data_IF_093104096114
#
_entry.id   IF_093104096114
#
_cell.length_a   1.000
_cell.length_b   1.000
_cell.length_c   1.000
_cell.angle_alpha   90.00
_cell.angle_beta   90.00
_cell.angle_gamma   90.00
#
_symmetry.space_group_name_H-M   'P 1'
#
loop_
_entity.id
_entity.type
_entity.pdbx_description
1 polymer ?
#
# COMPACT_ATOMS: atom_id res chain seq x y z
N UNK A 1 -4.39 -0.79 7.95
CA UNK A 1 -3.68 -2.30 7.17
C UNK A 1 -2.94 -2.48 8.33
N UNK A 2 -1.89 -1.91 8.47
CA UNK A 2 -0.37 -2.23 8.94
C UNK A 2 -0.83 -2.67 10.91
N UNK A 3 -1.68 -2.02 11.56
CA UNK A 3 -2.16 -2.15 12.99
C UNK A 3 -2.95 -2.81 13.34
N UNK A 4 -4.40 -3.00 12.36
CA UNK A 4 -4.68 -4.46 12.54
C UNK A 4 -3.81 -5.85 12.10
N UNK A 5 -3.09 -5.87 11.53
CA UNK A 5 -2.37 -7.17 11.34
C UNK A 5 -1.38 -6.98 12.83
N UNK A 6 -0.63 -6.06 13.08
CA UNK A 6 -0.10 -6.22 14.51
C UNK A 6 -0.97 -6.55 15.44
N UNK A 7 -2.13 -6.04 15.21
CA UNK A 7 -2.65 -6.37 16.66
C UNK A 7 -3.22 -7.39 17.21
N UNK A 8 -3.60 -7.94 15.80
CA UNK A 8 -4.43 -9.86 15.29
C UNK A 8 -3.39 -10.34 16.09
N UNK A 9 -1.84 -10.53 15.43
CA UNK A 9 -1.07 -11.14 15.63
C UNK A 9 -0.24 -11.31 17.03
N UNK A 10 -0.36 -10.13 17.92
CA UNK A 10 0.13 -10.24 19.01
C UNK A 10 -1.01 -10.90 20.04
N UNK A 11 -2.60 -10.39 19.43
CA UNK A 11 -3.47 -10.57 20.34
C UNK A 11 -4.05 -12.67 19.88
N UNK A 12 -3.37 -13.25 19.21
CA UNK A 12 -3.52 -14.45 18.76
C UNK A 12 -2.39 -15.23 19.57
N UNK A 13 -1.36 -14.37 20.19
CA UNK A 13 -0.31 -15.36 20.77
C UNK A 13 -0.44 -14.64 22.35
N UNK A 14 -1.70 -13.75 22.32
CA UNK A 14 -1.95 -13.74 23.89
C UNK A 14 -1.67 -12.50 24.49
N UNK A 15 -0.92 -11.54 23.71
CA UNK A 15 -0.75 -10.25 24.43
C UNK A 15 -1.88 -9.35 24.27
N UNK A 16 -1.83 -8.59 25.70
CA UNK A 16 -3.42 -7.97 26.08
C UNK A 16 -3.34 -6.52 24.87
N UNK A 17 -3.87 -6.24 24.28
CA UNK A 17 -3.59 -4.92 22.79
C UNK A 17 -5.19 -4.57 22.89
N UNK A 18 -4.68 -3.12 22.69
CA UNK A 18 -5.76 -2.10 22.72
C UNK A 18 -5.45 -1.35 21.66
N UNK A 19 -6.63 -1.32 20.63
CA UNK A 19 -5.77 -0.59 19.35
C UNK A 19 -6.70 0.37 19.49
N UNK A 20 -6.19 1.85 19.37
CA UNK A 20 -6.76 3.24 18.97
C UNK A 20 -6.62 3.66 17.34
N UNK A 21 -7.90 4.04 17.77
CA UNK A 21 -8.29 4.37 16.12
C UNK A 21 -8.66 6.04 16.12
N UNK A 22 -7.81 7.37 15.41
CA UNK A 22 -8.52 8.29 15.51
C UNK A 22 -10.05 8.54 14.65
N UNK A 23 -10.39 7.58 13.88
CA UNK A 23 -11.70 7.94 12.75
C UNK A 23 -12.29 6.71 13.44
N UNK A 24 -11.97 5.62 11.95
CA UNK A 24 -13.11 4.00 12.34
C UNK A 24 -12.15 3.29 11.60
N UNK A 25 -11.96 1.92 11.63
CA UNK A 25 -10.96 0.98 11.79
C UNK A 25 -11.08 1.06 9.75
N UNK A 26 -9.74 1.09 9.37
CA UNK A 26 -9.52 0.83 7.83
C UNK A 26 -9.82 2.39 6.99
N UNK A 27 -10.29 3.38 8.04
CA UNK A 27 -10.68 4.56 7.20
C UNK A 27 -9.64 5.15 6.45
N UNK A 28 -8.38 5.49 6.82
CA UNK A 28 -7.00 5.37 6.06
C UNK A 28 -6.93 5.17 5.19
N UNK A 29 -5.78 5.18 4.83
CA UNK A 29 -5.15 5.36 3.09
C UNK A 29 -5.43 3.53 2.82
N UNK A 30 -6.16 2.93 3.88
CA UNK A 30 -6.30 0.97 3.49
C UNK A 30 -7.77 1.06 2.63
N UNK A 31 -8.55 1.73 2.98
CA UNK A 31 -10.21 2.05 2.39
C UNK A 31 -9.86 1.91 0.97
N UNK A 32 -9.53 2.67 0.54
CA UNK A 32 -9.24 2.98 -1.16
C UNK A 32 -8.73 2.39 -1.72
N UNK A 33 -7.57 1.73 -1.31
CA UNK A 33 -6.92 0.87 -1.99
C UNK A 33 -6.90 0.04 -3.11
N UNK A 34 -6.39 -0.31 -4.08
CA UNK A 34 -6.56 -1.08 -5.39
C UNK A 34 -7.15 -2.43 -4.97
N UNK A 35 -6.66 -3.12 -3.80
CA UNK A 35 -7.19 -4.17 -3.60
C UNK A 35 -6.26 -5.33 -3.90
N UNK A 36 -5.10 -4.91 -4.56
CA UNK A 36 -4.19 -5.90 -5.62
C UNK A 36 -3.38 -6.37 -4.48
N UNK A 37 -2.90 -7.68 -4.31
CA UNK A 37 -1.53 -8.30 -2.96
C UNK A 37 -0.73 -8.49 -4.45
N UNK A 38 0.50 -7.89 -4.45
CA UNK A 38 1.84 -7.93 -5.31
C UNK A 38 2.44 -8.13 -4.87
N UNK A 39 3.58 -9.25 -4.67
CA UNK A 39 4.24 -10.26 -3.63
C UNK A 39 5.91 -9.24 -4.11
N UNK A 40 5.94 -9.14 -5.69
CA UNK A 40 7.14 -9.00 -6.60
C UNK A 40 7.05 -7.74 -7.02
N UNK A 41 5.84 -6.76 -6.21
CA UNK A 41 6.04 -5.33 -6.68
C UNK A 41 7.47 -4.81 -6.50
N UNK A 42 8.55 -3.79 -7.27
CA UNK A 42 9.29 -3.35 -6.98
C UNK A 42 8.50 -2.21 -6.22
N UNK A 43 9.96 -1.36 -5.71
CA UNK A 43 9.49 -0.38 -5.13
C UNK A 43 9.40 0.83 -5.54
N UNK A 44 8.95 2.06 -5.28
CA UNK A 44 8.84 3.04 -6.17
C UNK A 44 10.33 3.56 -6.76
N UNK A 45 11.38 3.53 -6.19
CA UNK A 45 12.98 4.03 -6.44
C UNK A 45 12.98 3.25 -7.60
N UNK A 46 12.91 3.02 -8.63
CA UNK A 46 13.54 2.61 -10.11
C UNK A 46 14.11 3.52 -10.43
N UNK A 47 15.38 3.17 -11.53
CA UNK A 47 15.76 3.88 -12.70
C UNK A 47 14.64 4.61 -13.65
N UNK A 48 15.66 5.80 -13.63
CA UNK A 48 14.97 6.33 -14.63
C UNK A 48 13.89 7.39 -14.22
N UNK A 49 13.09 7.12 -12.69
CA UNK A 49 11.88 7.66 -12.43
C UNK A 49 12.18 9.03 -12.50
N UNK A 50 13.18 9.64 -11.85
CA UNK A 50 13.69 11.22 -11.83
C UNK A 50 12.92 12.38 -12.83
N UNK A 51 13.45 11.76 -14.08
CA UNK A 51 13.59 11.91 -15.58
C UNK A 51 12.03 12.09 -15.57
N UNK A 52 11.28 11.32 -15.52
CA UNK A 52 9.84 11.15 -15.61
C UNK A 52 9.07 11.97 -14.78
N UNK A 53 9.27 11.54 -13.37
CA UNK A 53 8.72 12.87 -12.18
C UNK A 53 8.86 13.99 -12.88
N UNK A 54 10.48 14.74 -13.12
CA UNK A 54 10.55 16.59 -13.81
C UNK A 54 9.59 16.39 -15.31
N UNK A 55 9.62 15.21 -16.37
CA UNK A 55 9.09 15.71 -16.99
C UNK A 55 7.41 15.64 -17.08
N UNK A 56 6.99 15.08 -16.03
CA UNK A 56 5.22 14.99 -15.59
C UNK A 56 4.76 15.44 -14.30
N UNK A 57 5.80 15.92 -13.36
CA UNK A 57 5.51 17.17 -12.14
C UNK A 57 4.50 18.59 -12.48
N UNK A 58 4.57 18.64 -13.73
CA UNK A 58 3.95 20.20 -14.19
C UNK A 58 2.29 19.76 -14.61
N UNK A 59 2.38 18.65 -14.59
CA UNK A 59 0.92 17.90 -15.54
C UNK A 59 -0.04 16.76 -14.30
N UNK A 60 -0.99 18.30 -14.18
CA UNK A 60 -1.57 17.35 -12.84
C UNK A 60 -2.41 16.11 -13.39
N UNK A 61 -2.50 15.98 -14.71
CA UNK A 61 -3.25 14.63 -14.75
C UNK A 61 -2.24 13.35 -15.28
N UNK A 62 -1.15 13.73 -15.08
CA UNK A 62 0.23 12.73 -14.68
C UNK A 62 -0.31 11.68 -13.94
N UNK A 63 0.51 10.73 -13.97
CA UNK A 63 0.37 9.91 -13.48
C UNK A 63 1.24 10.31 -11.91
N UNK A 64 2.49 10.81 -11.62
CA UNK A 64 2.97 11.22 -10.68
C UNK A 64 2.58 13.11 -10.61
N UNK A 65 2.29 13.83 -9.58
CA UNK A 65 2.08 15.22 -9.58
C UNK A 65 3.12 15.46 -8.63
N UNK A 66 3.24 16.90 -8.09
CA UNK A 66 3.96 17.13 -7.43
C UNK A 66 3.28 18.90 -7.41
N UNK A 67 2.66 19.11 -6.74
CA UNK A 67 2.15 20.17 -6.30
C UNK A 67 2.89 21.64 -6.37
N UNK A 68 2.88 22.54 -6.97
CA UNK A 68 3.85 23.57 -6.19
C UNK A 68 3.69 23.88 -4.92
N UNK A 69 4.59 23.75 -4.27
CA UNK A 69 4.73 24.67 -2.81
C UNK A 69 5.71 24.95 -2.41
N UNK A 70 6.42 25.57 -1.37
CA UNK A 70 7.40 26.03 -1.08
C UNK A 70 7.14 25.34 0.70
N UNK A 71 8.10 23.53 0.43
CA UNK A 71 8.10 22.68 1.39
C UNK A 71 9.39 22.42 1.71
N UNK A 72 10.41 22.53 2.43
CA UNK A 72 11.77 22.31 2.59
C UNK A 72 11.57 21.29 2.65
N UNK A 73 10.96 20.32 3.57
CA UNK A 73 10.72 18.89 3.97
C UNK A 73 10.60 17.72 2.55
N UNK A 74 9.95 18.31 1.91
CA UNK A 74 9.83 17.84 0.71
C UNK A 74 10.82 17.69 -0.41
N UNK A 75 11.55 18.78 -0.67
CA UNK A 75 12.50 18.91 -1.13
C UNK A 75 14.04 18.45 -0.79
N UNK A 76 13.90 18.43 0.79
CA UNK A 76 14.82 16.93 1.31
C UNK A 76 14.72 16.08 0.92
N UNK A 77 13.71 15.22 1.27
CA UNK A 77 12.91 13.74 0.81
C UNK A 77 13.10 13.81 -1.01
N UNK A 78 13.06 14.42 -1.58
CA UNK A 78 12.80 14.33 -2.99
C UNK A 78 14.74 13.98 -3.40
N UNK A 79 15.56 15.12 -2.68
CA UNK A 79 16.48 14.60 -2.92
C UNK A 79 17.27 13.48 -2.57
N UNK A 80 16.94 13.25 -0.97
CA UNK A 80 17.41 11.39 -0.86
C UNK A 80 16.65 10.53 -1.86
N UNK A 81 15.45 10.75 -2.06
CA UNK A 81 14.47 9.91 -3.11
C UNK A 81 15.49 9.82 -4.51
N UNK A 82 16.36 10.81 -4.91
CA UNK A 82 16.89 10.82 -5.92
C UNK A 82 18.05 9.96 -6.15
N UNK A 83 18.78 10.23 -5.01
CA UNK A 83 20.16 9.22 -4.48
C UNK A 83 19.43 7.47 -4.47
N UNK A 84 18.28 7.38 -4.34
CA UNK A 84 17.90 5.76 -4.29
C UNK A 84 17.54 5.23 -5.34
N UNK A 85 17.12 6.23 -6.50
CA UNK A 85 16.57 6.10 -7.79
C UNK A 85 17.90 5.13 -8.60
N UNK A 86 18.49 4.14 -8.00
CA UNK A 86 19.86 3.40 -8.78
C UNK A 86 19.36 2.00 -9.19
N UNK A 87 20.21 1.59 -9.92
CA UNK A 87 20.56 -0.33 -10.34
C UNK A 87 20.67 -1.12 -9.15
N UNK A 88 21.40 -0.26 -8.43
CA UNK A 88 22.08 -1.17 -7.15
C UNK A 88 20.84 -1.26 -5.78
N UNK A 89 20.51 0.40 -5.72
CA UNK A 89 19.50 0.29 -4.97
C UNK A 89 18.19 -0.25 -5.06
N UNK A 90 17.78 -0.48 -6.33
CA UNK A 90 16.75 -1.42 -6.56
C UNK A 90 16.67 -2.96 -6.19
N UNK A 91 18.10 -3.45 -6.93
CA UNK A 91 18.45 -4.96 -6.51
C UNK A 91 18.66 -5.21 -4.82
N UNK A 92 19.45 -4.38 -4.38
CA UNK A 92 19.19 -4.41 -2.97
C UNK A 92 17.62 -4.62 -2.27
N UNK A 93 16.86 -3.63 -2.82
CA UNK A 93 15.36 -3.66 -2.24
C UNK A 93 14.51 -4.49 -2.90
N UNK A 94 15.14 -5.52 -3.58
CA UNK A 94 14.61 -6.93 -3.98
C UNK A 94 14.60 -7.94 -3.30
N UNK A 95 15.98 -7.52 -2.78
CA UNK A 95 16.75 -8.89 -1.93
C UNK A 95 15.99 -8.65 -0.90
N UNK A 96 15.72 -7.51 -0.40
CA UNK A 96 14.82 -7.31 0.77
C UNK A 96 13.73 -7.23 1.03
N UNK A 97 13.03 -7.04 0.17
CA UNK A 97 11.60 -7.64 0.05
C UNK A 97 10.77 -8.71 -0.63
N UNK A 98 11.80 -9.15 -1.46
CA UNK A 98 11.15 -10.74 -2.21
C UNK A 98 11.01 -11.45 -0.86
N UNK A 99 11.78 -12.20 0.08
CA UNK A 99 11.20 -13.06 1.07
C UNK A 99 10.03 -12.61 1.78
N UNK A 100 9.98 -11.22 1.66
CA UNK A 100 8.92 -11.09 2.70
C UNK A 100 7.24 -11.55 1.63
N UNK A 101 7.36 -10.84 0.20
CA UNK A 101 6.40 -10.99 -0.33
C UNK A 101 6.02 -12.60 -0.79
N UNK A 102 7.25 -13.47 -0.87
CA UNK A 102 7.00 -14.62 -0.67
C UNK A 102 5.87 -15.20 0.25
N UNK A 103 6.21 -14.62 2.00
CA UNK A 103 5.13 -15.55 3.07
C UNK A 103 4.47 -14.59 3.20
N UNK A 104 4.13 -13.25 2.38
CA UNK A 104 2.92 -12.61 2.80
C UNK A 104 1.53 -13.38 1.87
N UNK A 105 2.01 -14.29 0.81
CA UNK A 105 1.20 -14.71 -0.22
C UNK A 105 0.52 -16.38 0.66
N UNK A 106 1.37 -16.61 1.19
CA UNK A 106 0.67 -17.99 2.18
C UNK A 106 0.02 -16.99 3.52
N UNK A 107 0.26 -16.56 3.97
CA UNK A 107 -0.20 -15.48 5.16
C UNK A 107 -1.83 -14.78 4.84
N UNK A 108 -1.48 -14.78 3.42
CA UNK A 108 -3.18 -14.01 2.71
C UNK A 108 -4.18 -15.05 2.92
N UNK A 109 -3.09 -16.33 1.86
CA UNK A 109 -3.68 -17.85 2.06
C UNK A 109 -4.77 -18.30 3.18
N UNK A 110 -3.60 -18.47 4.31
CA UNK A 110 -3.79 -18.86 5.62
C UNK A 110 -5.31 -18.46 6.32
N UNK A 111 -4.81 -16.63 6.42
CA UNK A 111 -6.05 -15.73 7.01
C UNK A 111 -6.94 -16.38 6.63
N UNK A 112 -7.30 -16.49 5.00
CA UNK A 112 -8.23 -16.30 4.28
C UNK A 112 -9.39 -17.80 4.67
N UNK A 113 -8.61 -18.41 4.91
CA UNK A 113 -9.09 -20.01 5.19
C UNK A 113 -9.30 -20.01 6.88
N UNK A 114 -8.36 -19.96 7.53
CA UNK A 114 -8.50 -20.17 8.66
C UNK A 114 -9.52 -19.23 9.40
N UNK A 115 -9.70 -18.02 9.60
CA UNK A 115 -10.53 -16.78 10.08
C UNK A 115 -11.93 -17.08 9.24
N UNK A 116 -12.30 -17.25 8.29
CA UNK A 116 -13.44 -17.90 7.10
C UNK A 116 -13.53 -16.33 7.06
N UNK A 117 -12.43 -15.63 6.12
CA UNK A 117 -13.32 -14.26 5.67
C UNK A 117 -13.59 -13.73 4.71
N UNK A 118 -14.86 -13.19 4.65
CA UNK A 118 -15.58 -13.17 3.28
C UNK A 118 -15.51 -11.81 2.74
N UNK A 119 -13.96 -11.71 2.42
CA UNK A 119 -13.49 -10.54 1.89
C UNK A 119 -13.24 -10.19 0.63
N UNK A 120 -14.03 -11.14 -0.69
CA UNK A 120 -13.51 -11.45 -2.19
C UNK A 120 -12.36 -11.58 -2.68
N UNK A 121 -12.10 -12.32 -1.89
CA UNK A 121 -10.33 -12.58 -1.88
C UNK A 121 -10.29 -13.56 -3.06
N UNK A 122 -9.57 -13.16 -4.20
CA UNK A 122 -9.45 -14.16 -5.32
C UNK A 122 -7.76 -14.85 -5.50
N UNK A 123 -6.99 -15.47 -5.68
CA UNK A 123 -5.79 -15.81 -5.89
C UNK A 123 -5.14 -15.82 -7.46
N UNK A 124 -6.06 -15.64 -8.65
CA UNK A 124 -6.05 -15.35 -9.46
C UNK A 124 -5.09 -14.64 -10.72
N UNK A 125 -4.38 -14.24 -9.81
CA UNK A 125 -3.48 -13.31 -10.29
C UNK A 125 -3.58 -11.77 -11.09
N UNK A 126 -2.67 -10.92 -11.79
CA UNK A 126 -3.21 -9.46 -12.21
C UNK A 126 -2.38 -9.81 -13.25
N UNK A 127 -3.05 -8.77 -14.62
CA UNK A 127 -2.28 -8.23 -15.90
C UNK A 127 -1.88 -7.15 -15.37
N UNK A 128 -0.51 -6.74 -15.87
CA UNK A 128 0.08 -5.19 -16.19
C UNK A 128 -0.44 -5.20 -17.62
N UNK A 129 -0.99 -4.06 -18.46
CA UNK A 129 -1.34 -3.80 -19.54
C UNK A 129 -0.93 -2.88 -20.34
N UNK A 130 -0.61 -3.43 -21.53
CA UNK A 130 -0.14 -1.60 -22.62
C UNK A 130 -0.49 -1.59 -23.34
N UNK A 131 -0.57 -0.41 -24.00
CA UNK A 131 -0.82 0.03 -25.53
C UNK A 131 -0.08 0.12 -26.66
N UNK A 132 1.35 0.52 -25.66
CA UNK A 132 2.85 0.90 -26.74
C UNK A 132 3.63 -0.16 -26.57
N UNK A 133 4.07 -0.65 -27.67
CA UNK A 133 5.44 -1.58 -27.70
C UNK A 133 6.67 -0.65 -26.68
N UNK A 134 7.36 0.33 -26.68
CA UNK A 134 7.41 0.79 -25.46
C UNK A 134 7.55 0.51 -24.09
N UNK A 135 6.29 0.62 -23.89
CA UNK A 135 5.77 0.41 -22.45
C UNK A 135 5.68 -1.19 -22.05
N UNK A 136 5.45 -1.84 -23.03
CA UNK A 136 5.43 -3.61 -23.16
C UNK A 136 6.60 -3.42 -22.93
N UNK A 137 8.17 -3.09 -23.85
CA UNK A 137 9.57 -3.60 -23.61
C UNK A 137 10.03 -3.13 -22.28
N UNK A 138 9.87 -2.08 -21.12
CA UNK A 138 10.02 -1.37 -20.27
C UNK A 138 9.63 -2.75 -19.35
N UNK A 139 7.96 -3.02 -19.27
CA UNK A 139 7.87 -4.28 -18.23
C UNK A 139 7.91 -5.27 -18.67
N UNK A 140 8.73 -5.89 -19.50
CA UNK A 140 9.43 -6.82 -19.68
C UNK A 140 10.97 -7.21 -19.19
N UNK A 141 11.15 -6.08 -19.18
CA UNK A 141 12.89 -5.63 -18.46
C UNK A 141 12.37 -6.16 -17.23
N UNK A 142 11.74 -5.15 -16.52
CA UNK A 142 11.47 -5.22 -15.25
C UNK A 142 11.13 -6.81 -14.54
N UNK A 143 10.23 -7.25 -15.59
CA UNK A 143 9.57 -9.16 -15.20
C UNK A 143 10.67 -9.72 -15.07
N UNK A 144 11.65 -9.48 -16.15
CA UNK A 144 13.03 -10.28 -16.16
C UNK A 144 13.40 -10.27 -14.50
N UNK A 145 14.13 -8.95 -14.09
CA UNK A 145 14.23 -8.59 -12.17
C UNK A 145 13.51 -9.75 -11.61
N UNK A 146 12.44 -10.19 -11.67
CA UNK A 146 11.27 -10.47 -10.80
C UNK A 146 11.85 -12.32 -11.06
N UNK A 147 12.02 -12.82 -12.31
CA UNK A 147 12.46 -14.09 -12.04
C UNK A 147 13.67 -14.16 -11.50
N UNK A 148 14.48 -13.65 -10.95
CA UNK A 148 16.20 -13.68 -10.00
C UNK A 148 15.36 -13.80 -8.68
N UNK A 149 14.16 -13.22 -8.21
CA UNK A 149 13.95 -13.38 -7.06
C UNK A 149 12.58 -14.43 -6.96
N UNK A 150 12.68 -15.49 -7.93
CA UNK A 150 11.52 -16.26 -7.47
C UNK A 150 10.55 -16.36 -7.93
N UNK A 151 10.08 -15.05 -8.66
CA UNK A 151 8.54 -15.08 -9.43
C UNK A 151 8.51 -15.68 -10.81
N UNK A 152 7.56 -15.36 -11.02
CA UNK A 152 6.89 -16.41 -12.29
C UNK A 152 5.93 -15.22 -13.17
N UNK A 153 6.71 -14.28 -13.45
CA UNK A 153 5.93 -13.31 -14.55
C UNK A 153 5.83 -13.73 -15.90
N UNK A 154 4.55 -14.06 -16.82
CA UNK A 154 4.82 -14.14 -18.38
C UNK A 154 4.36 -12.88 -18.85
N UNK A 155 4.58 -12.73 -20.11
CA UNK A 155 4.68 -12.05 -21.12
C UNK A 155 3.47 -12.58 -22.29
N UNK A 156 1.98 -11.66 -21.96
CA UNK A 156 1.34 -12.27 -23.36
C UNK A 156 0.85 -11.14 -24.05
N UNK A 157 1.34 -12.05 -25.61
CA UNK A 157 1.04 -11.11 -26.67
C UNK A 157 -0.59 -10.49 -26.93
N UNK A 158 -1.24 -9.63 -27.17
CA UNK A 158 -2.24 -8.78 -26.74
C UNK A 158 -3.41 -9.49 -27.56
N UNK A 159 -3.41 -10.31 -28.37
CA UNK A 159 -4.57 -11.59 -28.89
C UNK A 159 -4.78 -12.58 -27.33
N UNK A 160 -3.93 -13.13 -27.00
CA UNK A 160 -4.30 -13.87 -26.06
C UNK A 160 -4.55 -13.15 -24.88
N UNK A 161 -4.09 -12.09 -24.78
CA UNK A 161 -4.36 -11.54 -23.46
C UNK A 161 -5.94 -10.78 -23.58
N UNK A 162 -6.44 -11.14 -25.09
CA UNK A 162 -7.76 -10.66 -24.55
C UNK A 162 -8.56 -12.04 -25.14
N UNK A 163 -8.11 -12.75 -25.24
CA UNK A 163 -9.05 -14.41 -25.27
C UNK A 163 -9.35 -14.32 -23.66
N UNK A 164 -7.84 -14.22 -22.56
CA UNK A 164 -7.98 -14.12 -21.39
C UNK A 164 -8.86 -13.29 -20.50
N UNK A 165 -9.12 -12.25 -21.26
CA UNK A 165 -9.98 -10.91 -20.51
C UNK A 165 -10.26 -10.20 -22.05
N UNK A 166 -11.64 -10.84 -22.08
CA UNK A 166 -12.44 -9.98 -23.38
C UNK A 166 -13.11 -8.48 -22.86
N UNK A 167 -12.93 -7.94 -21.61
CA UNK A 167 -12.89 -6.69 -21.39
C UNK A 167 -12.17 -5.07 -22.18
N UNK A 168 -10.54 -6.18 -22.28
CA UNK A 168 -9.90 -5.57 -23.16
C UNK A 168 -10.15 -4.65 -24.56
N UNK A 169 -9.48 -3.40 -24.84
CA UNK A 169 -9.83 -3.23 -26.24
C UNK A 169 -8.84 -3.84 -27.11
N UNK A 170 -9.28 -4.28 -28.54
CA UNK A 170 -7.99 -4.39 -29.60
C UNK A 170 -6.67 -3.41 -29.35
N UNK A 171 -6.85 -2.11 -29.12
CA UNK A 171 -5.81 -1.18 -29.00
C UNK A 171 -4.52 -1.70 -28.38
N UNK A 172 -5.05 -2.86 -27.07
CA UNK A 172 -3.67 -3.20 -26.17
C UNK A 172 -3.14 -4.32 -27.15
N UNK A 173 -1.62 -4.00 -26.75
CA UNK A 173 -0.36 -4.53 -27.59
C UNK A 173 -0.07 -5.63 -26.72
N UNK A 174 -0.21 -5.85 -25.80
CA UNK A 174 -0.12 -7.08 -24.52
C UNK A 174 -0.09 -6.62 -23.50
N UNK A 175 0.96 -7.71 -22.54
CA UNK A 175 0.55 -7.56 -20.87
C UNK A 175 1.74 -8.56 -20.51
N UNK A 176 1.66 -8.33 -18.85
CA UNK A 176 2.43 -9.58 -18.38
C UNK A 176 1.20 -9.65 -17.02
N UNK A 177 1.59 -11.24 -16.75
CA UNK A 177 0.59 -11.54 -16.27
C UNK A 177 1.22 -12.23 -14.64
N UNK A 178 0.76 -11.91 -13.67
CA UNK A 178 1.67 -12.30 -12.34
C UNK A 178 1.00 -13.19 -11.51
N UNK A 179 1.04 -14.35 -11.36
CA UNK A 179 0.25 -15.79 -11.03
C UNK A 179 0.67 -15.72 -9.48
N UNK A 180 1.72 -15.12 -8.59
CA UNK A 180 1.73 -15.17 -7.95
C UNK A 180 0.79 -13.96 -6.39
N UNK A 181 0.22 -12.98 -7.73
CA UNK A 181 -0.86 -11.72 -7.15
C UNK A 181 -2.06 -12.14 -7.11
N UNK A 182 -2.52 -11.91 -5.62
CA UNK A 182 -4.39 -12.10 -5.65
C UNK A 182 -4.87 -10.63 -5.68
N UNK A 183 -6.06 -10.38 -5.50
CA UNK A 183 -6.99 -9.23 -5.01
C UNK A 183 -8.12 -9.77 -3.82
N UNK A 184 -8.67 -8.85 -3.05
CA UNK A 184 -9.62 -8.89 -1.89
C UNK A 184 -9.83 -7.68 -1.88
N UNK A 185 -10.75 -7.12 -1.16
CA UNK A 185 -11.85 -5.89 -1.02
C UNK A 185 -10.93 -5.05 0.47
N UNK A 186 -9.96 -4.20 0.44
CA UNK A 186 -9.22 -4.21 1.67
C UNK A 186 -10.34 -3.21 2.79
N UNK A 187 -11.43 -2.93 2.64
CA UNK A 187 -12.71 -2.73 3.61
C UNK A 187 -13.12 -3.84 3.93
N UNK A 188 -13.56 -5.14 3.28
CA UNK A 188 -14.26 -5.87 4.01
C UNK A 188 -13.12 -6.58 5.12
N UNK A 189 -11.80 -6.96 4.45
CA UNK A 189 -10.72 -7.79 4.99
C UNK A 189 -10.52 -7.15 6.44
N UNK A 190 -9.82 -5.61 6.42
CA UNK A 190 -10.05 -4.91 7.55
C UNK A 190 -11.40 -4.84 8.57
N UNK A 191 -12.39 -5.03 8.24
CA UNK A 191 -13.62 -4.92 8.80
C UNK A 191 -13.44 -6.04 9.98
N UNK A 192 -13.32 -7.26 8.97
CA UNK A 192 -13.62 -8.58 9.40
C UNK A 192 -12.23 -8.99 10.12
N UNK A 193 -11.02 -8.34 10.31
CA UNK A 193 -10.01 -9.09 11.17
C UNK A 193 -10.11 -8.05 12.32
N UNK A 194 -10.57 -6.90 12.13
CA UNK A 194 -10.99 -6.40 13.52
C UNK A 194 -12.02 -6.85 14.43
N UNK A 195 -13.10 -7.89 13.62
CA UNK A 195 -13.82 -8.19 14.41
C UNK A 195 -13.20 -9.82 15.06
N UNK A 196 -12.48 -10.95 14.20
CA UNK A 196 -11.53 -11.49 14.69
C UNK A 196 -10.12 -11.40 15.65
N UNK A 197 -9.43 -10.07 15.54
CA UNK A 197 -8.83 -9.55 16.86
C UNK A 197 -9.67 -9.19 17.70
N UNK A 198 -10.82 -8.53 17.89
CA UNK A 198 -11.59 -8.60 19.05
C UNK A 198 -12.31 -9.94 20.06
N UNK A 199 -12.27 -10.78 18.92
CA UNK A 199 -12.60 -12.10 19.62
C UNK A 199 -11.45 -12.53 20.37
N UNK A 200 -10.42 -12.41 19.91
CA UNK A 200 -9.22 -12.89 20.22
C UNK A 200 -8.80 -11.98 21.77
N UNK A 201 -9.52 -11.36 21.99
CA UNK A 201 -9.41 -10.21 23.48
C UNK A 201 -8.78 -9.23 23.29
N UNK A 202 -8.49 -8.46 22.08
CA UNK A 202 -8.27 -7.04 21.57
C UNK A 202 -9.35 -6.02 22.16
N UNK A 203 -9.24 -4.77 22.80
CA UNK A 203 -9.84 -4.01 22.76
C UNK A 203 -9.64 -2.80 21.61
N UNK A 204 -10.80 -2.30 21.27
CA UNK A 204 -10.62 -1.41 19.82
C UNK A 204 -11.20 -0.37 20.40
N UNK A 205 -10.94 1.02 20.44
CA UNK A 205 -11.32 2.27 20.41
C UNK A 205 -11.42 3.46 19.48
N UNK A 206 -12.37 3.45 18.41
CA UNK A 206 -12.09 4.06 17.79
C UNK A 206 -12.64 5.74 18.29
N UNK A 207 -12.59 6.91 17.39
CA UNK A 207 -12.27 8.18 17.90
C UNK A 207 -11.38 8.28 19.03
N UNK A 208 -10.19 7.87 19.23
CA UNK A 208 -8.93 8.04 19.53
C UNK A 208 -7.89 8.30 19.47
N UNK A 209 -8.04 9.69 18.85
CA UNK A 209 -6.69 10.47 18.46
C UNK A 209 -5.83 10.93 19.29
N UNK A 210 -4.61 10.14 19.43
CA UNK A 210 -3.69 10.00 19.71
C UNK A 210 -2.82 11.52 19.64
N UNK A 211 -2.45 12.19 20.67
CA UNK A 211 -1.67 13.59 20.43
C UNK A 211 -0.06 13.50 20.99
N UNK A 212 0.31 12.52 21.47
CA UNK A 212 1.54 12.31 21.78
C UNK A 212 2.36 10.78 23.22
N UNK A 213 3.25 10.23 22.32
CA UNK A 213 3.99 9.44 23.23
C UNK A 213 4.03 9.75 23.82
N UNK A 214 4.11 8.78 25.45
CA UNK A 214 4.37 9.31 26.72
C UNK A 214 5.95 8.63 27.35
N UNK A 215 6.99 8.93 27.63
CA UNK A 215 8.17 8.52 27.68
C UNK A 215 8.66 9.01 29.03
N UNK A 216 9.42 7.76 30.06
CA UNK A 216 10.13 8.37 30.55
C UNK A 216 11.55 7.42 31.02
N UNK A 217 12.50 7.66 31.46
CA UNK A 217 13.95 6.94 31.36
C UNK A 217 13.91 5.91 30.03
N UNK A 218 13.87 6.79 28.79
CA UNK A 218 14.19 6.16 27.86
C UNK A 218 12.88 4.86 27.54
N UNK A 219 12.35 4.97 28.37
CA UNK A 219 10.87 3.98 28.41
C UNK A 219 9.74 4.38 27.70
N UNK A 220 8.70 4.37 26.73
CA UNK A 220 7.50 4.40 26.21
C UNK A 220 6.66 3.62 27.56
N UNK A 221 5.84 4.58 27.72
CA UNK A 221 4.94 4.57 28.87
C UNK A 221 3.21 4.32 29.07
N UNK A 222 3.28 5.18 27.56
CA UNK A 222 1.48 5.24 26.89
C UNK A 222 1.49 6.28 26.44
N UNK A 223 0.33 6.66 26.17
CA UNK A 223 -0.38 7.59 24.92
C UNK A 223 -0.72 8.53 25.43
N UNK A 224 -0.90 9.86 25.31
CA UNK A 224 -1.98 10.85 25.39
C UNK A 224 -3.17 10.98 24.15
N UNK A 225 -4.24 10.76 24.16
CA UNK A 225 -5.25 11.06 23.73
C UNK A 225 -5.84 12.94 23.40
N UNK A 226 -6.01 13.16 22.58
CA UNK A 226 -6.17 15.28 22.06
C UNK A 226 -7.14 15.93 23.14
N UNK A 227 -8.45 14.94 23.68
CA UNK A 227 -9.14 15.14 24.96
C UNK A 227 -8.44 15.27 25.99
N UNK A 228 -7.14 14.73 25.96
CA UNK A 228 -6.43 14.48 27.81
C UNK A 228 -6.52 13.45 28.43
N UNK A 229 -6.88 12.43 28.09
CA UNK A 229 -6.94 10.89 28.55
C UNK A 229 -5.46 10.23 28.26
N UNK A 230 -5.24 10.11 29.51
CA UNK A 230 -4.13 9.59 29.61
C UNK A 230 -4.12 7.56 29.72
N UNK A 231 -3.71 6.71 28.34
CA UNK A 231 -3.43 5.35 28.45
C UNK A 231 -1.80 5.04 28.86
N UNK A 232 -2.06 3.97 29.48
CA UNK A 232 -0.84 3.56 29.96
C UNK A 232 -0.75 2.14 29.21
N UNK A 233 0.76 2.13 28.47
CA UNK A 233 1.26 0.84 27.94
C UNK A 233 3.00 0.58 28.21
N UNK A 234 3.32 -0.67 28.39
CA UNK A 234 4.70 -1.26 28.29
C UNK A 234 5.06 -1.15 26.89
N UNK A 235 4.16 -1.55 26.11
CA UNK A 235 4.93 -1.50 24.64
C UNK A 235 3.67 -0.72 23.61
N UNK A 236 4.01 0.26 22.97
CA UNK A 236 3.41 0.97 21.57
C UNK A 236 3.64 0.56 20.39
N UNK A 237 3.15 0.87 19.78
CA UNK A 237 3.31 -0.13 18.10
C UNK A 237 2.44 1.15 17.18
N UNK A 238 3.76 2.20 16.65
CA UNK A 238 3.14 3.48 15.80
C UNK A 238 2.58 2.47 14.55
N UNK A 239 1.65 2.61 14.04
CA UNK A 239 1.26 1.93 12.79
C UNK A 239 0.06 3.38 12.16
N UNK A 240 0.46 4.51 11.99
CA UNK A 240 -0.61 5.68 11.94
C UNK A 240 -0.28 5.87 10.53
N UNK A 241 0.78 5.33 9.96
CA UNK A 241 1.04 5.65 8.54
C UNK A 241 1.78 7.19 7.98
N UNK A 242 0.93 7.71 7.23
CA UNK A 242 1.08 9.08 7.34
C UNK A 242 1.83 9.87 7.90
N UNK A 243 0.51 10.18 9.18
CA UNK A 243 0.60 10.73 10.22
C UNK A 243 1.76 10.28 11.39
N UNK A 244 2.66 9.11 10.85
CA UNK A 244 3.67 8.33 11.79
C UNK A 244 4.73 9.69 12.23
N UNK A 245 4.35 10.61 11.47
CA UNK A 245 5.57 12.06 11.88
C UNK A 245 5.67 12.37 12.92
N UNK A 246 4.55 12.93 12.84
CA UNK A 246 4.24 14.01 14.68
C UNK A 246 4.42 13.26 15.87
N UNK A 247 3.62 11.62 15.84
CA UNK A 247 3.79 11.03 17.21
C UNK A 247 5.30 10.66 17.29
N UNK A 248 6.14 10.37 16.51
CA UNK A 248 7.29 10.18 16.16
C UNK A 248 8.59 11.39 16.45
N UNK A 249 7.69 12.36 16.06
CA UNK A 249 8.81 13.98 16.57
C UNK A 249 8.15 13.80 18.18
N UNK A 250 7.52 14.01 18.81
CA UNK A 250 6.96 13.72 20.16
C UNK A 250 8.00 12.99 21.29
N UNK A 251 8.59 12.22 20.35
CA UNK A 251 9.42 11.30 21.31
C UNK A 251 11.02 11.83 20.99
N UNK A 252 11.46 12.61 19.91
CA UNK A 252 12.41 13.36 19.49
C UNK A 252 13.06 12.21 18.19
N UNK A 253 12.23 11.25 17.23
CA UNK A 253 12.60 10.61 16.29
C UNK A 253 12.16 11.23 14.92
N UNK A 254 13.01 11.58 14.05
CA UNK A 254 12.36 12.02 12.47
C UNK A 254 12.41 11.00 11.98
N UNK A 255 11.03 10.77 11.04
CA UNK A 255 10.68 9.59 10.19
C UNK A 255 10.92 10.45 8.56
N UNK A 256 11.74 9.76 8.06
CA UNK A 256 11.73 10.65 6.13
C UNK A 256 10.51 10.22 5.70
N UNK A 257 8.90 10.37 6.14
CA UNK A 257 8.09 10.11 5.70
C UNK A 257 7.81 11.48 4.37
N UNK A 258 6.99 11.30 3.58
CA UNK A 258 5.98 12.09 2.73
C UNK A 258 4.59 11.70 2.57
N UNK A 259 3.50 12.00 2.54
CA UNK A 259 2.06 12.18 1.81
C UNK A 259 1.78 11.87 0.69
N UNK A 260 1.67 10.38 0.32
CA UNK A 260 1.98 10.76 -1.51
C UNK A 260 0.38 10.32 -1.72
N UNK A 261 -0.46 11.08 -1.76
CA UNK A 261 -1.93 11.06 -2.38
C UNK A 261 -2.35 9.82 -3.53
N UNK A 262 -3.09 8.85 -3.29
CA UNK A 262 -3.33 8.53 -4.44
C UNK A 262 -5.46 8.36 -4.32
N UNK A 263 -5.55 8.27 -5.73
CA UNK A 263 -7.32 8.05 -5.75
C UNK A 263 -7.89 7.12 -6.00
N UNK A 264 -9.09 6.99 -5.59
CA UNK A 264 -10.00 5.84 -6.10
C UNK A 264 -11.50 6.39 -6.84
N UNK A 265 -11.50 5.61 -7.44
CA UNK A 265 -13.07 5.71 -8.24
C UNK A 265 -13.82 4.78 -8.57
N UNK A 266 -14.96 4.57 -8.03
CA UNK A 266 -15.84 3.35 -7.99
C UNK A 266 -16.77 3.25 -8.65
N UNK A 267 -16.84 2.39 -9.81
CA UNK A 267 -18.17 2.16 -11.01
C UNK A 267 -18.86 1.17 -10.64
N UNK A 268 -20.12 0.69 -10.78
CA UNK A 268 -21.32 0.58 -10.61
C UNK A 268 -20.95 -0.83 -12.23
N UNK A 269 -20.92 -2.10 -12.27
CA UNK A 269 -20.82 -2.87 -13.48
C UNK A 269 -22.25 -2.46 -13.88
N UNK A 270 -22.22 -2.17 -15.46
CA UNK A 270 -23.29 -1.72 -16.50
C UNK A 270 -24.35 -2.56 -16.54
N UNK A 271 -25.39 -2.55 -16.46
CA UNK A 271 -26.57 -3.46 -16.67
C UNK A 271 -26.52 -3.07 -18.42
N UNK A 272 -26.25 -4.62 -19.07
CA UNK A 272 -26.14 -4.93 -20.73
C UNK A 272 -25.03 -5.15 -21.32
N UNK A 273 -24.45 -6.57 -21.17
CA UNK A 273 -23.91 -7.20 -22.57
C UNK A 273 -22.57 -6.67 -22.74
N UNK A 274 -21.54 -5.97 -21.82
CA UNK A 274 -20.42 -5.87 -21.82
C UNK A 274 -19.58 -6.34 -21.30
N UNK A 275 -18.75 -6.79 -21.47
CA UNK A 275 -17.78 -7.77 -21.08
C UNK A 275 -17.56 -7.13 -19.88
N UNK A 276 -17.69 -7.81 -18.90
CA UNK A 276 -17.39 -7.02 -17.10
C UNK A 276 -15.85 -7.53 -17.05
N UNK A 277 -14.89 -6.84 -16.35
CA UNK A 277 -13.65 -7.05 -16.08
C UNK A 277 -13.61 -7.98 -15.29
N UNK A 278 -12.79 -8.99 -14.99
CA UNK A 278 -12.32 -10.53 -14.82
C UNK A 278 -11.66 -10.65 -13.80
N UNK A 279 -10.24 -10.09 -13.84
CA UNK A 279 -9.21 -10.14 -13.43
C UNK A 279 -8.88 -8.60 -13.27
N UNK A 280 -8.16 -8.89 -11.84
CA UNK A 280 -7.27 -7.08 -11.72
C UNK A 280 -6.47 -6.71 -13.35
N UNK A 281 -7.39 -5.47 -13.85
CA UNK A 281 -5.79 -5.44 -14.85
C UNK A 281 -5.05 -3.81 -14.10
N UNK A 282 -3.90 -3.70 -14.38
CA UNK A 282 -3.28 -2.52 -13.74
C UNK A 282 -2.84 -1.89 -15.81
N UNK A 283 -3.13 -0.22 -15.53
CA UNK A 283 -2.90 0.15 -16.60
C UNK A 283 -1.72 0.71 -16.85
N UNK A 284 -0.54 0.03 -17.35
CA UNK A 284 1.15 0.60 -17.47
C UNK A 284 1.27 1.98 -17.22
N UNK A 285 0.84 1.99 -18.87
CA UNK A 285 1.35 3.94 -18.96
C UNK A 285 0.73 4.78 -17.97
N UNK A 286 -0.45 4.36 -17.36
CA UNK A 286 -1.54 5.80 -16.39
C UNK A 286 -1.37 5.59 -15.07
N UNK A 287 -0.44 4.11 -14.58
CA UNK A 287 -0.23 3.51 -13.30
C UNK A 287 -1.66 3.66 -12.57
N UNK A 288 -2.97 2.66 -13.34
CA UNK A 288 -4.53 3.02 -12.64
C UNK A 288 -4.70 1.40 -12.88
N UNK A 289 -4.70 0.97 -11.78
CA UNK A 289 -5.63 -0.56 -11.16
C UNK A 289 -6.56 -0.55 -11.44
N UNK A 290 -7.13 -1.42 -12.13
CA UNK A 290 -8.94 -1.47 -12.45
C UNK A 290 -9.08 -2.86 -11.82
N UNK A 291 -10.12 -2.88 -10.49
CA UNK A 291 -9.59 -4.47 -10.23
C UNK A 291 -11.57 -4.38 -9.66
N UNK A 292 -11.65 -5.47 -10.06
CA UNK A 292 -13.24 -5.80 -9.95
C UNK A 292 -13.59 -6.15 -8.75
N UNK A 293 -14.99 -5.69 -8.25
CA UNK A 293 -15.16 -5.90 -7.17
C UNK A 293 -16.51 -6.58 -6.44
N UNK A 294 -17.26 -6.89 -5.62
CA UNK A 294 -18.64 -7.20 -5.52
C UNK A 294 -19.61 -5.91 -5.95
N UNK A 295 -20.04 -6.20 -7.39
CA UNK A 295 -20.95 -5.08 -7.53
C UNK A 295 -20.29 -4.23 -8.46
N UNK A 296 -19.23 -3.76 -8.83
CA UNK A 296 -18.65 -2.64 -9.08
C UNK A 296 -16.94 -2.88 -9.19
N UNK A 297 -16.43 -2.22 -10.37
CA UNK A 297 -14.86 -2.04 -10.68
C UNK A 297 -14.52 -0.54 -10.01
N UNK A 298 -13.36 -0.77 -8.97
CA UNK A 298 -12.27 0.00 -8.97
C UNK A 298 -11.53 0.11 -9.61
N UNK A 299 -11.19 1.38 -10.30
CA UNK A 299 -10.47 2.33 -10.58
C UNK A 299 -9.27 3.05 -9.45
N UNK A 300 -8.44 2.75 -8.98
CA UNK A 300 -7.29 2.83 -8.00
C UNK A 300 -5.94 3.46 -8.98
N UNK A 301 -5.34 4.70 -8.15
CA UNK A 301 -3.88 5.23 -8.76
C UNK A 301 -3.62 6.08 -8.35
N UNK A 302 -2.35 7.02 -9.30
CA UNK A 302 -1.78 7.66 -9.29
C UNK A 302 -1.17 8.17 -7.62
N UNK A 303 -0.10 9.16 -7.86
CA UNK A 303 0.36 9.62 -6.53
C UNK A 303 -0.10 11.28 -6.86
N UNK A 304 0.00 12.19 -5.75
CA UNK A 304 0.45 13.29 -5.17
C UNK A 304 0.99 13.71 -4.25
N UNK A 305 2.02 14.66 -4.41
CA UNK A 305 2.56 14.65 -3.57
C UNK A 305 1.64 16.40 -2.89
N UNK A 306 1.26 16.72 -2.33
CA UNK A 306 0.42 17.95 -2.01
C UNK A 306 -0.15 18.16 -0.22
N UNK A 307 0.91 17.30 0.69
CA UNK A 307 1.00 17.67 1.64
C UNK A 307 0.14 16.35 2.76
N UNK A 308 -0.05 16.67 3.93
CA UNK A 308 -1.57 15.93 4.46
C UNK A 308 -2.47 17.04 4.23
N UNK A 309 -3.31 16.26 3.02
CA UNK A 309 -5.13 16.76 3.06
C UNK A 309 -5.86 15.51 2.59
N UNK A 310 -6.71 15.90 2.27
CA UNK A 310 -7.99 14.64 1.91
C UNK A 310 -8.61 15.50 0.49
N UNK A 311 -8.34 16.68 0.18
CA UNK A 311 -9.04 17.53 -0.49
C UNK A 311 -9.12 16.37 -2.23
N UNK A 312 -10.44 15.73 -2.83
CA UNK A 312 -10.34 15.43 -4.11
C UNK A 312 -9.66 16.28 -5.27
N UNK A 313 -9.06 16.23 -6.24
CA UNK A 313 -8.88 17.13 -7.35
C UNK A 313 -9.70 16.44 -8.44
N UNK A 314 -10.91 16.97 -9.19
CA UNK A 314 -11.84 16.28 -9.75
C UNK A 314 -10.86 16.05 -11.17
N UNK A 315 -9.84 16.52 -11.36
CA UNK A 315 -9.39 16.09 -12.75
C UNK A 315 -8.41 15.11 -12.75
N UNK A 316 -8.23 14.79 -11.24
CA UNK A 316 -7.14 13.28 -10.90
C UNK A 316 -8.03 12.38 -10.75
N UNK A 317 -9.56 12.30 -10.29
CA UNK A 317 -10.54 11.58 -10.26
C UNK A 317 -10.72 11.47 -11.54
N UNK A 318 -11.50 12.39 -12.28
CA UNK A 318 -11.87 11.72 -13.45
C UNK A 318 -10.41 11.14 -15.03
N UNK A 319 -9.35 11.74 -14.52
CA UNK A 319 -8.11 10.93 -15.10
C UNK A 319 -8.44 8.85 -15.05
N UNK A 320 -8.99 8.48 -13.75
CA UNK A 320 -9.06 6.81 -13.49
C UNK A 320 -9.48 6.46 -14.82
N UNK A 321 -10.93 7.45 -14.70
CA UNK A 321 -11.73 7.12 -15.42
C UNK A 321 -12.17 7.24 -17.70
N UNK A 322 -11.03 8.17 -17.19
CA UNK A 322 -10.14 8.34 -18.68
C UNK A 322 -9.13 7.60 -19.00
N UNK A 323 -8.32 6.69 -18.34
CA UNK A 323 -7.39 6.07 -18.37
C UNK A 323 -7.98 4.63 -18.78
N UNK A 324 -9.03 3.88 -18.01
CA UNK A 324 -9.17 3.03 -17.97
C UNK A 324 -10.67 3.01 -19.28
N UNK A 325 -10.68 4.12 -20.09
CA UNK A 325 -11.89 3.90 -21.26
C UNK A 325 -10.85 3.87 -22.57
N UNK A 326 -9.22 3.52 -22.16
CA UNK A 326 -8.49 3.56 -23.40
C UNK A 326 -7.78 2.31 -23.30
N UNK A 327 -8.37 1.27 -22.36
CA UNK A 327 -7.94 -0.04 -22.50
C UNK A 327 -8.92 -1.24 -22.29
N UNK A 328 -10.21 -0.50 -21.40
CA UNK A 328 -11.04 -1.40 -21.22
C UNK A 328 -12.44 -1.34 -22.52
N UNK A 329 -13.44 -2.00 -22.68
CA UNK A 329 -14.41 -1.84 -23.27
C UNK A 329 -15.64 -1.79 -21.75
N UNK A 330 -16.64 -1.05 -22.36
CA UNK A 330 -17.68 -0.43 -21.35
C UNK A 330 -17.60 -0.05 -20.16
N UNK A 331 -16.27 1.00 -20.31
CA UNK A 331 -16.11 2.08 -19.59
C UNK A 331 -17.18 3.35 -20.12
N UNK A 332 -18.00 3.41 -20.16
CA UNK A 332 -19.22 4.22 -20.59
C UNK A 332 -19.26 6.10 -19.49
N UNK A 333 -19.77 6.63 -19.86
CA UNK A 333 -20.64 7.51 -18.59
C UNK A 333 -21.40 7.11 -17.68
N UNK A 334 -21.07 6.29 -17.35
CA UNK A 334 -21.98 5.68 -15.70
C UNK A 334 -21.34 6.79 -14.67
N UNK A 335 -22.21 6.82 -13.82
CA UNK A 335 -22.10 7.44 -12.85
C UNK A 335 -20.77 7.24 -11.91
N UNK A 336 -20.31 7.65 -10.97
CA UNK A 336 -19.54 7.52 -10.07
C UNK A 336 -20.09 6.92 -8.83
N UNK A 337 -20.04 5.52 -8.19
CA UNK A 337 -20.51 5.29 -6.81
C UNK A 337 -19.88 6.06 -6.40
N UNK A 338 -18.76 6.13 -6.15
CA UNK A 338 -17.75 6.78 -4.79
C UNK A 338 -16.47 7.14 -5.19
N UNK A 339 -16.04 7.84 -4.93
CA UNK A 339 -14.74 8.96 -5.27
C UNK A 339 -14.10 9.36 -3.75
N UNK A 340 -12.80 8.57 -3.72
CA UNK A 340 -12.15 8.70 -2.86
C UNK A 340 -10.82 9.04 -3.16
N UNK A 341 -9.88 9.85 -1.72
CA UNK A 341 -8.56 10.01 -1.76
C UNK A 341 -7.59 9.19 -0.56
N UNK A 342 -6.47 8.60 -0.41
CA UNK A 342 -5.96 8.62 0.60
C UNK A 342 -4.59 8.70 0.86
N UNK A 343 -3.77 9.03 1.85
CA UNK A 343 -2.13 9.15 1.96
C UNK A 343 -1.59 8.44 2.32
N UNK A 344 -0.29 7.72 1.21
CA UNK A 344 0.04 6.67 1.59
C UNK A 344 1.49 7.30 2.18
N UNK A 345 2.40 6.39 3.36
CA UNK A 345 3.57 6.99 3.56
C UNK A 345 4.62 6.41 3.30
N UNK A 346 4.94 7.25 2.51
CA UNK A 346 6.41 7.31 1.20
C UNK A 346 7.42 7.79 1.98
N UNK A 347 8.69 6.64 1.75
CA UNK A 347 9.49 6.75 1.93
C UNK A 347 10.72 7.46 1.39
N UNK A 348 11.73 7.89 1.30
CA UNK A 348 12.76 8.43 0.32
C UNK A 348 13.29 6.71 -0.57
N UNK A 349 13.48 5.86 -0.09
CA UNK A 349 14.45 5.08 -0.04
C UNK A 349 13.39 3.53 -0.64
N UNK A 350 11.94 3.70 -0.52
CA UNK A 350 10.57 3.21 -1.15
C UNK A 350 10.60 1.78 -0.29
N UNK A 351 11.52 1.86 0.94
CA UNK A 351 10.67 0.68 1.91
C UNK A 351 10.55 1.07 2.90
N UNK A 352 9.80 -0.09 4.27
CA UNK A 352 9.14 0.29 4.76
C UNK A 352 9.98 0.45 5.92
N UNK A 353 8.96 1.30 6.87
CA UNK A 353 10.15 1.66 8.26
C UNK A 353 9.52 0.67 9.33
N UNK A 354 10.17 -0.27 9.97
CA UNK A 354 9.66 -1.40 10.94
C UNK A 354 10.78 -1.69 11.91
N UNK A 355 10.46 -2.02 13.04
CA UNK A 355 11.17 -2.30 13.82
C UNK A 355 11.26 -1.49 14.94
N UNK A 356 12.15 -1.62 16.30
CA UNK A 356 11.90 -1.10 17.54
C UNK A 356 12.70 0.23 17.32
N UNK A 357 12.37 1.48 18.16
CA UNK A 357 12.71 2.57 17.89
C UNK A 357 14.37 2.93 18.97
N UNK A 358 15.68 3.17 18.38
CA UNK A 358 16.45 3.29 19.10
C UNK A 358 16.73 4.25 20.23
N UNK A 359 17.03 3.70 21.59
CA UNK A 359 16.73 4.95 22.42
C UNK A 359 15.32 5.11 23.28
N UNK A 360 14.18 4.15 22.82
CA UNK A 360 13.37 4.52 23.29
C UNK A 360 12.75 2.74 23.57
N UNK A 361 12.78 1.89 24.46
CA UNK A 361 12.31 0.78 25.25
C UNK A 361 11.19 0.72 24.66
N UNK A 362 10.30 -0.41 24.41
CA UNK A 362 9.08 -0.73 24.22
C UNK A 362 8.19 0.22 23.48
N UNK A 363 8.88 0.78 22.40
CA UNK A 363 8.20 1.96 21.36
C UNK A 363 8.61 1.31 19.85
N UNK A 364 8.07 0.75 18.79
CA UNK A 364 8.27 0.17 17.72
C UNK A 364 7.08 0.82 16.89
N UNK A 365 7.87 0.79 15.59
CA UNK A 365 7.49 1.67 14.43
C UNK A 365 7.28 0.83 13.52
N UNK A 366 5.93 0.83 12.72
CA UNK A 366 5.32 0.07 11.57
C UNK A 366 4.77 1.30 10.84
N UNK A 367 5.66 0.95 9.48
CA UNK A 367 5.04 2.49 8.88
C UNK A 367 5.80 3.08 7.51
N UNK A 368 5.94 3.42 6.63
CA UNK A 368 6.59 3.97 5.38
C UNK A 368 6.23 2.42 4.08
N UNK A 369 4.99 2.20 4.54
CA UNK A 369 5.04 1.15 2.81
C UNK A 369 4.72 1.15 1.58
N UNK A 370 3.99 2.83 1.39
CA UNK A 370 3.78 3.49 0.50
C UNK A 370 2.54 2.60 -0.40
N UNK A 371 3.19 2.16 -1.58
CA UNK A 371 1.93 1.32 -2.07
C UNK A 371 1.90 -0.09 -1.57
N UNK A 372 3.11 -1.07 -1.05
CA UNK A 372 3.14 -1.96 -0.41
C UNK A 372 2.31 -2.21 1.17
N UNK A 373 1.59 -1.25 1.59
CA UNK A 373 0.72 -1.22 3.23
C UNK A 373 0.06 -2.77 2.88
N UNK A 374 -0.89 -3.02 1.70
CA UNK A 374 -1.83 -4.59 1.75
C UNK A 374 -1.13 -5.52 1.74
N UNK A 375 -0.04 -5.43 0.76
CA UNK A 375 0.95 -6.97 0.19
C UNK A 375 1.76 -7.06 1.68
N UNK A 376 2.42 -6.03 1.92
CA UNK A 376 2.91 -6.58 2.91
C UNK A 376 2.21 -6.24 4.81
N UNK A 377 0.99 -5.92 4.66
CA UNK A 377 0.49 -6.33 5.69
C UNK A 377 0.69 -7.57 6.86
N UNK A 378 0.21 -8.12 6.50
CA UNK A 378 -0.09 -9.67 7.49
C UNK A 378 1.79 -9.66 8.17
N UNK A 379 2.88 -10.16 6.74
CA UNK A 379 3.79 -10.12 7.31
C UNK A 379 4.32 -9.22 8.36
N UNK A 380 4.38 -8.31 8.10
CA UNK A 380 4.47 -6.56 8.56
C UNK A 380 3.98 -7.24 10.62
N UNK A 381 2.81 -7.11 10.48
CA UNK A 381 2.08 -7.91 11.71
C UNK A 381 2.80 -9.03 12.43
N UNK A 382 3.22 -9.93 11.87
CA UNK A 382 3.57 -11.17 12.33
C UNK A 382 5.15 -10.77 12.84
N UNK A 383 5.83 -10.11 12.10
CA UNK A 383 7.73 -9.90 12.49
C UNK A 383 7.31 -8.81 13.26
N UNK A 384 6.44 -8.01 13.62
CA UNK A 384 6.07 -7.08 14.81
C UNK A 384 5.92 -7.47 16.03
N UNK A 385 5.00 -8.64 16.09
CA UNK A 385 4.21 -9.49 17.13
C UNK A 385 5.72 -10.58 17.62
N UNK A 386 6.23 -10.69 16.54
CA UNK A 386 7.83 -11.39 16.99
C UNK A 386 8.53 -10.64 17.81
N UNK A 387 9.22 -9.46 17.12
CA UNK A 387 9.84 -8.41 17.80
C UNK A 387 9.55 -8.09 19.25
N UNK A 388 7.95 -7.84 19.52
CA UNK A 388 7.87 -7.39 20.66
C UNK A 388 7.48 -8.41 21.71
N UNK A 389 7.52 -10.15 21.43
CA UNK A 389 7.50 -10.79 21.83
C UNK A 389 8.71 -11.72 22.40
N UNK A 390 9.09 -12.12 21.71
CA UNK A 390 10.37 -13.19 21.53
C UNK A 390 11.93 -12.16 21.32
N UNK A 391 11.60 -10.86 20.58
CA UNK A 391 13.19 -9.92 21.17
C UNK A 391 13.36 -9.91 19.73
N UNK A 392 13.03 -10.61 18.87
CA UNK A 392 13.63 -11.03 17.78
C UNK A 392 12.45 -11.35 16.10
N UNK A 393 12.91 -10.66 14.80
CA UNK A 393 11.93 -11.66 14.10
C UNK A 393 12.46 -12.05 13.04
N UNK A 394 11.68 -12.98 12.49
CA UNK A 394 11.64 -14.95 12.06
C UNK A 394 12.80 -14.38 10.34
N UNK A 395 12.84 -13.29 10.01
CA UNK A 395 12.99 -12.93 8.82
C UNK A 395 14.56 -11.38 9.12
N UNK A 396 15.00 -11.43 8.29
CA UNK A 396 16.10 -10.20 7.95
C UNK A 396 15.26 -8.65 7.58
N UNK A 397 14.93 -7.96 8.22
CA UNK A 397 14.79 -6.88 8.22
C UNK A 397 15.68 -5.83 8.29
N UNK A 398 16.56 -5.91 8.27
CA UNK A 398 18.11 -4.84 8.47
C UNK A 398 17.50 -3.87 7.46
N UNK A 399 17.35 -3.93 6.32
CA UNK A 399 17.56 -2.76 5.37
C UNK A 399 15.84 -1.90 5.62
N UNK A 400 15.41 -2.36 6.67
CA UNK A 400 13.78 -1.80 6.67
C UNK A 400 14.02 -0.98 8.19
N UNK A 401 15.00 -0.92 8.80
CA UNK A 401 15.19 -0.67 10.57
C UNK A 401 14.80 1.07 10.38
N UNK A 402 14.49 1.35 11.47
CA UNK A 402 13.96 2.33 11.90
C UNK A 402 14.90 3.34 11.79
N UNK A 403 16.54 3.32 11.82
CA UNK A 403 17.42 4.41 12.47
C UNK A 403 18.62 3.92 10.96
N UNK A 404 17.80 3.62 9.87
CA UNK A 404 18.65 3.18 8.27
C UNK A 404 18.72 4.73 7.62
N UNK A 405 18.44 5.95 8.41
CA UNK A 405 17.87 7.33 7.80
C UNK A 405 19.47 8.29 8.28
#
# INVERSE_FOLDING_TARGET
MIGVCCAYYLAKRGARVTVLERDEIGSGASFGNAGTIAPGHAPMTKPGRVKQALKNMIDPTSPLYIAPRWDPALMKWLWVFRRHCTETHLKASMEALAPLGHDTRELFDQLVDEEALECNYTAEGYYDVFLTEPGLANATNEASLMWTHGYRPMLLPGEELREREPALRRGVRGGIFYPEAATLNPHSFLREMADRMSRLGAAVRIAADVSELLTSAHRVTGVRLRDGEVLTAGTVVLATGAYSLELAASVGYRLPIQAGKGYHRDRNLGAGGTPSLEITCMLGEHSVFCTPMDGFVRYAGTIEFSGLNHEIRRSRSEQLTRAASLYLTGVGDVESRSEWCGLRPCTPDGLPIVGPVPGCEGLFIATGHAMLGLTLGPITGKLVAEMVLDGAPSRNIDALRVNRF
#
